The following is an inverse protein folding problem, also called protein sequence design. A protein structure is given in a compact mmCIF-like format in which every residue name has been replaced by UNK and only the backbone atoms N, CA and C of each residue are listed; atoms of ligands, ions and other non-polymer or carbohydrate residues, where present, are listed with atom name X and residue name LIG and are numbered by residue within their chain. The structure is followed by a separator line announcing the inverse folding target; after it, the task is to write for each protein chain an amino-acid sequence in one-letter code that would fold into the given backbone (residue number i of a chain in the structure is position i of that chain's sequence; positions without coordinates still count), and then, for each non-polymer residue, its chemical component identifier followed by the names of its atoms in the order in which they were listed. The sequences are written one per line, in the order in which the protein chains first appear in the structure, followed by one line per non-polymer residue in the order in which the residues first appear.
data_IF_049523516097
#
_entry.id   IF_049523516097
#
_cell.length_a   1.000
_cell.length_b   1.000
_cell.length_c   1.000
_cell.angle_alpha   90.00
_cell.angle_beta   90.00
_cell.angle_gamma   90.00
#
_symmetry.space_group_name_H-M   'P 1'
#
loop_
_entity.id
_entity.type
_entity.pdbx_description
1 polymer ?
#
# COMPACT_ATOMS: atom_id res chain seq x y z
N UNK A 1 13.28 17.84 -17.18
CA UNK A 1 12.29 17.11 -18.59
C UNK A 1 11.10 17.43 -17.59
N UNK A 2 9.70 17.43 -17.54
CA UNK A 2 8.38 17.57 -17.28
C UNK A 2 8.43 15.92 -17.43
N UNK A 3 7.41 15.63 -15.72
CA UNK A 3 6.58 13.67 -15.83
C UNK A 3 6.20 13.62 -17.15
N UNK A 4 6.75 12.65 -17.22
CA UNK A 4 5.89 12.02 -18.31
C UNK A 4 4.98 10.79 -17.94
N UNK A 5 3.43 10.89 -18.11
CA UNK A 5 2.87 10.07 -18.06
C UNK A 5 2.67 8.76 -18.74
N UNK A 6 2.77 7.44 -17.89
CA UNK A 6 1.72 6.42 -19.23
C UNK A 6 0.58 6.87 -19.56
N UNK A 7 0.34 6.35 -20.44
CA UNK A 7 -1.39 6.34 -21.10
C UNK A 7 -2.67 6.55 -20.32
N UNK A 8 -2.64 5.69 -19.54
CA UNK A 8 -3.72 4.95 -18.82
C UNK A 8 -3.46 6.07 -17.44
N UNK A 9 -2.23 6.41 -17.34
CA UNK A 9 -1.87 7.19 -15.87
C UNK A 9 -2.76 8.84 -16.27
N UNK A 10 -1.91 9.09 -17.44
CA UNK A 10 -2.59 10.40 -17.96
C UNK A 10 -4.05 10.49 -18.16
N UNK A 11 -4.78 9.88 -18.47
CA UNK A 11 -6.09 9.58 -18.63
C UNK A 11 -6.49 10.01 -17.07
N UNK A 12 -6.39 9.53 -16.71
CA UNK A 12 -6.55 8.91 -14.93
C UNK A 12 -6.20 10.82 -14.25
N UNK A 13 -4.69 11.24 -14.57
CA UNK A 13 -4.93 12.73 -13.64
C UNK A 13 -5.72 13.80 -14.82
N UNK A 14 -6.05 13.37 -15.86
CA UNK A 14 -6.75 14.38 -16.35
C UNK A 14 -8.19 14.62 -16.04
N UNK A 15 -8.91 13.20 -15.55
CA UNK A 15 -10.10 13.03 -14.61
C UNK A 15 -9.80 13.49 -13.24
N UNK A 16 -8.81 13.40 -12.59
CA UNK A 16 -8.34 13.51 -11.06
C UNK A 16 -8.48 15.55 -10.88
N UNK A 17 -7.95 15.75 -12.03
CA UNK A 17 -7.96 17.40 -12.33
C UNK A 17 -9.35 17.97 -12.36
N UNK A 18 -10.01 17.67 -13.63
CA UNK A 18 -11.16 17.83 -13.41
C UNK A 18 -12.49 17.53 -12.49
N UNK A 19 -12.25 16.46 -11.60
CA UNK A 19 -12.80 15.87 -10.12
C UNK A 19 -12.43 17.15 -8.82
N UNK A 20 -11.27 17.26 -9.02
CA UNK A 20 -10.51 18.15 -8.09
C UNK A 20 -11.28 19.99 -8.24
N UNK A 21 -11.43 20.27 -8.94
CA UNK A 21 -11.69 21.25 -9.71
C UNK A 21 -13.40 21.63 -9.25
N UNK A 22 -14.41 20.65 -9.73
CA UNK A 22 -15.05 20.14 -9.47
C UNK A 22 -15.84 20.36 -7.87
N UNK A 23 -15.13 19.35 -7.43
CA UNK A 23 -15.94 18.74 -5.91
C UNK A 23 -14.88 19.08 -4.88
N UNK A 24 -13.57 19.54 -5.08
CA UNK A 24 -12.51 19.53 -4.17
C UNK A 24 -11.74 17.97 -3.62
N UNK A 25 -12.47 17.00 -4.12
CA UNK A 25 -12.29 15.25 -3.81
C UNK A 25 -11.78 14.65 -4.81
N UNK A 26 -10.83 14.02 -4.89
CA UNK A 26 -11.06 12.78 -5.95
C UNK A 26 -10.00 11.59 -5.57
N UNK A 27 -10.11 10.62 -5.74
CA UNK A 27 -9.73 9.12 -5.06
C UNK A 27 -9.10 8.34 -7.03
N UNK A 28 -8.04 7.59 -6.89
CA UNK A 28 -7.60 6.84 -7.76
C UNK A 28 -7.37 5.32 -7.28
N UNK A 29 -7.84 4.58 -7.99
CA UNK A 29 -8.17 3.01 -7.40
C UNK A 29 -7.28 2.32 -8.07
N UNK A 30 -5.83 1.86 -8.38
CA UNK A 30 -5.51 1.47 -9.60
C UNK A 30 -4.20 0.16 -8.55
N UNK A 31 -4.12 -0.80 -9.18
CA UNK A 31 -3.30 -1.92 -8.96
C UNK A 31 -1.99 -1.41 -8.36
N UNK A 32 -1.18 -2.34 -7.34
CA UNK A 32 0.05 -1.75 -7.50
C UNK A 32 0.89 -2.11 -8.91
N UNK A 33 2.04 -1.23 -8.97
CA UNK A 33 2.66 -1.30 -10.03
C UNK A 33 2.00 -0.53 -11.64
N UNK A 34 1.29 -0.14 -11.63
CA UNK A 34 0.43 0.87 -12.64
C UNK A 34 0.86 2.46 -12.67
N UNK A 35 1.89 2.95 -11.08
CA UNK A 35 2.43 3.94 -11.45
C UNK A 35 1.71 4.96 -11.12
N UNK A 36 0.22 4.62 -10.13
CA UNK A 36 -0.50 5.19 -9.72
C UNK A 36 0.28 6.71 -8.51
N UNK A 37 1.88 6.88 -8.28
CA UNK A 37 2.65 7.55 -7.69
C UNK A 37 3.04 8.71 -8.42
N UNK A 38 2.62 8.80 -9.68
CA UNK A 38 3.00 9.41 -10.91
C UNK A 38 2.15 10.50 -11.25
N UNK A 39 1.25 9.89 -11.16
CA UNK A 39 -0.56 11.00 -11.09
C UNK A 39 -0.63 12.05 -9.79
N UNK A 40 0.16 11.91 -8.79
CA UNK A 40 0.38 12.63 -7.38
C UNK A 40 1.40 13.52 -7.90
N UNK A 41 2.71 13.01 -8.18
CA UNK A 41 4.08 13.81 -8.66
C UNK A 41 3.57 14.61 -9.74
N UNK A 42 2.42 14.31 -10.44
CA UNK A 42 2.42 15.15 -11.86
C UNK A 42 1.76 16.72 -11.34
N UNK A 43 0.51 15.89 -10.45
CA UNK A 43 0.13 16.99 -9.41
C UNK A 43 0.90 18.07 -8.70
N UNK A 44 1.71 17.75 -8.33
CA UNK A 44 2.82 18.57 -7.21
C UNK A 44 3.50 19.26 -8.48
N UNK A 45 4.12 19.06 -9.70
CA UNK A 45 4.49 19.52 -11.00
C UNK A 45 4.07 20.63 -11.28
N UNK A 46 2.07 20.38 -11.64
CA UNK A 46 1.45 21.21 -12.27
C UNK A 46 0.95 22.48 -11.26
N UNK A 47 1.02 22.38 -9.85
CA UNK A 47 1.10 22.90 -8.51
C UNK A 47 2.08 23.88 -7.92
N UNK A 48 3.07 24.06 -8.42
CA UNK A 48 4.60 24.25 -7.74
C UNK A 48 4.45 25.82 -7.52
N UNK A 49 3.63 26.26 -7.41
CA UNK A 49 3.13 27.76 -6.50
C UNK A 49 2.12 27.32 -5.10
N UNK A 50 1.65 26.12 -4.88
CA UNK A 50 0.87 25.34 -4.23
C UNK A 50 1.63 24.45 -3.25
N UNK A 51 1.23 25.09 -1.40
CA UNK A 51 1.74 23.48 -1.02
C UNK A 51 1.00 21.86 -0.78
N UNK A 52 1.74 21.07 -0.76
CA UNK A 52 1.47 19.85 -1.24
C UNK A 52 1.47 18.89 0.26
N UNK A 53 0.74 18.76 1.12
CA UNK A 53 0.77 18.06 2.26
C UNK A 53 0.85 16.67 1.72
N UNK A 54 2.13 15.49 1.84
CA UNK A 54 1.70 14.25 1.01
C UNK A 54 2.00 13.46 2.30
N UNK A 55 1.03 12.12 2.48
CA UNK A 55 0.80 11.49 3.61
C UNK A 55 1.54 9.78 3.38
N UNK A 56 1.76 9.20 3.40
CA UNK A 56 2.24 7.90 2.75
C UNK A 56 2.61 7.02 4.50
N UNK A 57 1.88 5.53 4.10
CA UNK A 57 2.81 4.61 5.25
C UNK A 57 3.63 4.41 6.18
N UNK A 58 4.99 4.84 4.89
CA UNK A 58 5.98 4.73 5.85
C UNK A 58 7.05 5.85 5.16
N UNK A 59 8.16 6.01 5.99
CA UNK A 59 9.44 6.64 4.65
C UNK A 59 10.08 5.91 3.81
N UNK A 60 10.09 4.33 3.84
CA UNK A 60 10.36 3.93 2.88
C UNK A 60 9.89 3.59 1.78
N UNK A 61 8.55 3.43 1.91
CA UNK A 61 7.88 4.28 0.61
C UNK A 61 8.17 5.28 -0.25
N UNK A 62 8.03 6.27 1.05
CA UNK A 62 8.39 7.58 -0.08
C UNK A 62 9.90 7.48 -0.59
N UNK A 63 10.92 7.24 0.37
CA UNK A 63 12.32 7.30 -0.59
C UNK A 63 12.16 6.23 -2.03
N UNK A 64 11.68 5.27 -1.87
CA UNK A 64 11.61 4.53 -3.25
C UNK A 64 10.71 5.00 -4.21
N UNK A 65 9.79 5.79 -4.00
CA UNK A 65 9.14 6.52 -5.02
C UNK A 65 9.67 7.78 -5.57
N UNK A 66 11.05 8.34 -4.29
CA UNK A 66 11.22 9.43 -5.39
C UNK A 66 11.95 9.05 -5.98
N UNK A 67 13.23 8.09 -5.11
CA UNK A 67 13.95 7.28 -6.14
C UNK A 67 13.36 6.57 -7.99
N UNK A 68 11.95 6.37 -7.77
CA UNK A 68 11.95 6.01 -9.11
C UNK A 68 11.27 7.26 -10.22
N UNK A 69 11.35 8.39 -9.23
CA UNK A 69 11.13 9.69 -9.87
C UNK A 69 11.97 10.28 -10.38
N UNK A 70 12.92 9.92 -9.47
CA UNK A 70 14.53 10.89 -10.14
C UNK A 70 15.03 10.21 -11.38
N UNK A 71 15.25 8.46 -11.14
CA UNK A 71 15.20 7.78 -12.52
C UNK A 71 14.78 7.78 -13.72
N UNK A 72 13.20 8.37 -13.74
CA UNK A 72 12.25 8.67 -15.04
C UNK A 72 12.58 9.72 -15.10
N UNK A 73 12.81 10.99 -14.23
CA UNK A 73 12.89 12.22 -14.20
C UNK A 73 13.43 13.40 -13.75
N UNK A 74 14.71 13.22 -13.89
CA UNK A 74 16.28 13.90 -12.79
C UNK A 74 16.00 14.85 -12.74
N UNK A 75 15.46 15.66 -13.63
CA UNK A 75 15.04 17.40 -13.49
C UNK A 75 14.01 17.49 -12.92
N UNK A 76 13.05 16.75 -11.89
CA UNK A 76 12.20 17.12 -11.58
C UNK A 76 12.66 17.63 -10.31
N UNK A 77 12.09 18.43 -9.42
CA UNK A 77 12.27 19.62 -8.17
C UNK A 77 10.75 19.48 -7.77
N UNK A 78 10.14 18.81 -6.45
CA UNK A 78 9.22 18.97 -5.93
C UNK A 78 9.38 19.84 -4.86
N UNK A 79 9.44 21.06 -4.57
CA UNK A 79 10.35 21.90 -3.15
C UNK A 79 9.01 22.52 -2.73
N UNK A 80 7.98 22.29 -3.34
CA UNK A 80 6.41 22.84 -2.62
C UNK A 80 5.94 21.38 -2.07
N UNK A 81 6.30 20.32 -2.07
CA UNK A 81 6.24 19.13 -0.99
C UNK A 81 6.28 18.93 -0.05
N UNK A 82 5.42 18.80 0.70
CA UNK A 82 5.78 18.23 2.74
C UNK A 82 5.63 17.27 2.82
N UNK A 83 6.30 16.40 3.15
CA UNK A 83 6.05 15.07 3.37
C UNK A 83 5.74 14.45 4.70
N UNK A 84 5.07 13.35 5.42
CA UNK A 84 4.63 12.52 6.61
C UNK A 84 4.51 11.47 6.28
N UNK A 85 4.41 10.20 7.12
CA UNK A 85 4.08 9.10 7.35
C UNK A 85 2.77 9.58 8.16
N UNK A 86 1.90 8.76 8.04
CA UNK A 86 0.79 8.85 9.04
C UNK A 86 0.92 8.65 10.16
N UNK A 87 2.06 7.76 10.98
CA UNK A 87 2.07 7.52 12.13
C UNK A 87 2.47 8.86 12.57
N UNK A 88 3.90 9.75 12.08
CA UNK A 88 4.36 10.98 12.26
C UNK A 88 2.92 12.14 12.39
N UNK A 89 2.08 12.40 11.67
CA UNK A 89 0.30 13.22 11.89
C UNK A 89 0.08 12.55 12.82
N UNK A 90 -0.10 11.53 13.21
CA UNK A 90 -0.67 11.10 14.52
C UNK A 90 -0.04 11.71 15.85
N UNK A 91 1.17 11.43 15.59
CA UNK A 91 1.76 12.21 17.20
C UNK A 91 1.96 13.75 16.82
N UNK A 92 1.53 15.18 15.96
CA UNK A 92 1.87 16.15 15.99
C UNK A 92 1.15 17.09 16.41
N UNK A 93 1.49 17.88 17.17
CA UNK A 93 0.23 18.70 18.09
C UNK A 93 -0.45 19.85 17.50
N UNK A 94 -1.78 20.06 17.74
CA UNK A 94 -2.45 21.16 16.64
C UNK A 94 -1.67 22.56 16.05
N UNK A 95 -1.06 23.05 16.69
CA UNK A 95 0.25 23.90 16.26
C UNK A 95 1.17 23.30 15.30
N UNK A 96 1.64 22.47 15.14
CA UNK A 96 2.74 21.45 13.90
C UNK A 96 1.64 21.38 13.24
N UNK A 97 0.33 20.83 13.29
CA UNK A 97 -0.76 20.74 12.09
C UNK A 97 -0.93 22.08 11.42
N UNK A 98 -1.29 23.21 12.71
CA UNK A 98 -1.68 24.50 11.58
C UNK A 98 -0.61 25.22 11.26
N UNK A 99 0.85 24.76 11.26
CA UNK A 99 2.26 25.53 10.26
C UNK A 99 2.02 24.19 8.57
N UNK A 100 1.58 23.72 9.06
CA UNK A 100 1.31 22.96 7.22
C UNK A 100 0.71 23.79 6.20
N UNK A 101 -0.58 24.28 6.55
CA UNK A 101 -1.10 24.82 5.35
C UNK A 101 -0.98 24.86 3.61
N UNK A 102 -1.52 23.39 3.95
CA UNK A 102 -1.66 22.88 2.91
C UNK A 102 -2.71 23.40 1.59
N UNK A 103 -2.14 23.30 0.59
CA UNK A 103 -3.30 23.81 -0.61
C UNK A 103 -4.02 22.61 -1.20
N UNK A 104 -3.23 21.26 -1.27
CA UNK A 104 -3.46 19.92 -1.65
C UNK A 104 -2.73 18.49 -0.23
N UNK A 105 -3.99 18.06 0.12
CA UNK A 105 -3.57 17.11 0.72
C UNK A 105 -3.89 15.46 0.01
N UNK A 106 -2.70 15.03 -0.23
CA UNK A 106 -1.98 14.03 -1.37
C UNK A 106 -2.30 12.76 -0.01
N UNK A 107 -3.37 11.57 -0.10
CA UNK A 107 -3.39 10.55 0.59
C UNK A 107 -2.83 9.31 -0.07
N UNK A 108 -1.47 8.60 -0.04
CA UNK A 108 -1.35 7.78 -0.02
C UNK A 108 -1.26 6.39 0.32
N UNK A 109 -1.89 5.02 -0.31
CA UNK A 109 -2.06 4.39 0.28
C UNK A 109 -3.60 4.32 1.30
N UNK A 110 -4.35 5.44 0.85
CA UNK A 110 -5.27 6.05 1.95
C UNK A 110 -6.35 4.97 1.98
N UNK A 111 -6.93 3.65 1.83
CA UNK A 111 -7.13 2.58 2.70
C UNK A 111 -6.42 2.56 4.16
N UNK A 112 -4.96 2.75 4.19
CA UNK A 112 -4.88 3.20 5.69
C UNK A 112 -5.20 3.91 6.72
N UNK A 113 -5.94 5.07 5.74
CA UNK A 113 -5.97 6.10 6.74
C UNK A 113 -7.21 6.06 7.79
N UNK A 114 -8.19 4.36 7.17
CA UNK A 114 -9.37 4.53 8.16
C UNK A 114 -8.86 3.65 9.25
N UNK A 115 -7.81 3.09 9.26
CA UNK A 115 -7.31 2.81 10.67
C UNK A 115 -7.49 4.01 12.00
N UNK A 116 -7.77 2.86 12.98
CA UNK A 116 -8.45 3.52 14.55
C UNK A 116 -7.60 4.56 14.80
N UNK A 117 -6.48 4.40 15.04
CA UNK A 117 -5.16 5.50 15.29
C UNK A 117 -4.52 6.36 14.09
N UNK A 118 -4.81 6.06 12.73
CA UNK A 118 -4.05 7.02 11.84
C UNK A 118 -5.04 7.67 11.86
N UNK A 119 -6.47 7.24 11.61
CA UNK A 119 -8.23 8.23 10.72
C UNK A 119 -7.63 9.30 11.83
N UNK A 120 -7.53 9.23 13.25
CA UNK A 120 -7.92 10.43 13.98
C UNK A 120 -6.73 11.41 13.60
N UNK A 121 -5.37 11.43 13.05
CA UNK A 121 -4.38 12.36 13.05
C UNK A 121 -5.34 12.56 10.63
N UNK A 122 -5.53 12.02 10.51
CA UNK A 122 -6.27 12.38 9.01
C UNK A 122 -7.10 13.58 9.28
N UNK A 123 -8.47 12.91 10.55
CA UNK A 123 -9.20 13.69 10.87
C UNK A 123 -8.96 15.20 11.09
N UNK A 124 -8.03 14.63 11.90
CA UNK A 124 -7.75 16.54 12.63
C UNK A 124 -6.95 17.42 11.49
N UNK A 125 -6.26 16.57 10.59
CA UNK A 125 -5.65 17.67 9.53
C UNK A 125 -6.79 18.02 8.26
N UNK A 126 -7.43 16.87 8.18
CA UNK A 126 -9.30 17.38 7.03
C UNK A 126 -9.69 18.42 7.63
N UNK A 127 -9.92 18.10 9.18
CA UNK A 127 -10.78 19.78 9.92
C UNK A 127 -9.98 20.56 9.94
N UNK A 128 -8.96 20.48 10.01
CA UNK A 128 -8.11 22.18 9.81
C UNK A 128 -8.24 22.56 8.93
N UNK A 129 -8.41 21.91 7.59
CA UNK A 129 -7.70 22.44 6.13
C UNK A 129 -9.18 21.93 5.26
N UNK A 130 -10.25 22.35 5.68
CA UNK A 130 -11.46 22.18 5.31
C UNK A 130 -11.44 22.33 3.59
N UNK A 131 -10.61 23.48 2.92
CA UNK A 131 -10.76 23.69 1.70
C UNK A 131 -9.67 22.97 1.01
N UNK A 132 -8.77 22.50 1.77
CA UNK A 132 -7.74 21.99 0.54
C UNK A 132 -8.07 20.60 0.12
N UNK A 133 -7.53 20.58 -1.38
CA UNK A 133 -8.03 19.75 -2.30
C UNK A 133 -7.93 18.47 -1.97
N UNK A 134 -8.40 17.58 -1.84
CA UNK A 134 -7.84 16.07 -1.26
C UNK A 134 -7.72 14.94 -2.63
N UNK A 135 -6.59 14.74 -2.72
CA UNK A 135 -6.20 13.56 -3.45
C UNK A 135 -5.80 12.04 -3.32
N UNK A 136 -6.68 11.26 -3.18
CA UNK A 136 -6.38 9.76 -2.67
C UNK A 136 -5.81 9.26 -3.79
N UNK A 137 -4.36 7.97 -3.61
CA UNK A 137 -4.18 7.17 -4.40
C UNK A 137 -4.10 5.73 -3.59
N UNK A 138 -4.12 4.57 -3.54
CA UNK A 138 -4.48 3.55 -3.76
C UNK A 138 -4.87 2.49 -4.86
N UNK A 139 -4.80 1.09 -4.22
CA UNK A 139 -4.80 -0.39 -4.90
C UNK A 139 -6.19 -0.64 -4.72
N UNK A 140 -7.13 -0.58 -3.24
CA UNK A 140 -8.17 -0.68 -3.09
C UNK A 140 -8.70 0.45 -2.39
N UNK A 141 -9.84 0.57 -2.51
CA UNK A 141 -11.06 1.35 -1.59
C UNK A 141 -11.17 0.66 -0.38
N UNK A 142 -11.56 -0.23 -0.13
CA UNK A 142 -11.86 -1.47 0.75
C UNK A 142 -10.92 -1.66 1.78
N UNK A 143 -10.75 -1.21 2.86
CA UNK A 143 -10.15 -1.32 4.36
C UNK A 143 -10.89 -2.85 4.55
N UNK A 144 -10.08 -4.07 4.74
CA UNK A 144 -10.69 -5.42 4.81
C UNK A 144 -10.88 -5.93 6.29
N UNK A 145 -9.89 -5.19 6.88
CA UNK A 145 -9.10 -5.29 8.50
C UNK A 145 -11.11 -4.81 9.17
N UNK A 146 -11.40 -3.98 9.18
CA UNK A 146 -12.68 -3.29 9.73
C UNK A 146 -13.64 -3.37 8.88
N UNK A 147 -14.21 -4.29 9.29
CA UNK A 147 -16.01 -4.40 8.44
C UNK A 147 -16.02 -3.95 7.00
N UNK A 148 -14.91 -4.38 6.14
CA UNK A 148 -15.03 -4.09 5.08
C UNK A 148 -15.82 -2.59 4.63
N UNK A 149 -14.84 -1.57 5.47
CA UNK A 149 -15.17 -0.23 5.12
C UNK A 149 -14.56 0.26 3.94
N UNK A 150 -15.87 1.28 3.56
CA UNK A 150 -15.21 1.49 1.79
C UNK A 150 -14.56 2.89 1.99
N UNK A 151 -13.17 3.23 2.21
CA UNK A 151 -12.93 4.66 2.60
C UNK A 151 -12.80 5.26 1.02
N UNK A 152 -13.14 5.56 0.03
CA UNK A 152 -13.26 6.45 -0.58
C UNK A 152 -14.98 6.67 -0.70
N UNK A 153 -15.91 6.30 -0.20
CA UNK A 153 -16.84 6.69 0.28
C UNK A 153 -16.94 7.64 1.52
N UNK A 154 -16.49 7.17 2.77
CA UNK A 154 -15.75 7.97 3.42
C UNK A 154 -14.86 9.00 3.75
N UNK A 155 -13.88 9.69 2.72
CA UNK A 155 -12.81 10.76 2.81
C UNK A 155 -13.22 10.95 1.45
N UNK A 156 -13.49 10.47 0.52
CA UNK A 156 -13.52 11.23 -1.03
C UNK A 156 -15.06 11.50 -1.44
N UNK A 157 -16.40 11.20 -0.61
CA UNK A 157 -17.39 11.51 -0.61
C UNK A 157 -18.08 10.10 -1.87
N UNK A 158 -17.38 9.42 -2.08
CA UNK A 158 -17.26 8.61 -3.35
C UNK A 158 -16.54 8.71 -4.45
N UNK A 159 -15.67 10.03 -4.50
CA UNK A 159 -15.21 10.85 -5.89
C UNK A 159 -14.04 9.80 -6.65
N UNK A 160 -14.71 9.36 -6.98
CA UNK A 160 -13.58 7.88 -8.11
C UNK A 160 -13.30 8.99 -9.34
N UNK A 161 -12.21 9.48 -9.56
CA UNK A 161 -11.83 9.69 -10.58
C UNK A 161 -11.48 8.78 -11.66
N UNK A 162 -10.55 7.74 -11.25
CA UNK A 162 -10.62 6.69 -11.89
C UNK A 162 -10.23 5.33 -11.37
N UNK A 163 -10.88 3.83 -11.81
CA UNK A 163 -10.37 2.98 -11.12
C UNK A 163 -10.09 1.99 -12.24
N UNK A 164 -9.29 0.73 -12.09
CA UNK A 164 -8.63 -0.14 -12.81
C UNK A 164 -8.53 -1.45 -11.81
N UNK A 165 -9.24 -2.50 -12.17
CA UNK A 165 -8.94 -3.80 -11.47
C UNK A 165 -7.71 -4.27 -12.30
N UNK A 166 -6.69 -5.14 -10.96
CA UNK A 166 -5.95 -6.25 -11.72
C UNK A 166 -6.37 -6.91 -12.82
N UNK A 167 -7.21 -7.62 -13.24
CA UNK A 167 -7.08 -7.94 -14.32
C UNK A 167 -7.43 -7.14 -15.87
N UNK A 168 -7.89 -5.78 -15.57
CA UNK A 168 -8.19 -4.71 -16.79
C UNK A 168 -6.65 -4.51 -16.87
N UNK A 169 -5.96 -4.24 -15.77
CA UNK A 169 -4.57 -3.91 -15.81
C UNK A 169 -3.51 -4.97 -16.97
N UNK A 170 -4.16 -6.30 -16.25
CA UNK A 170 -3.40 -7.20 -16.98
C UNK A 170 -3.87 -7.69 -18.62
N UNK A 171 -5.27 -7.11 -18.98
CA UNK A 171 -5.82 -7.28 -20.55
C UNK A 171 -5.14 -6.35 -21.44
N UNK A 172 -5.00 -4.84 -20.22
CA UNK A 172 -4.39 -3.74 -21.22
C UNK A 172 -2.82 -4.23 -21.22
N UNK A 173 -2.44 -5.30 -21.10
CA UNK A 173 -0.40 -5.41 -20.83
C UNK A 173 0.01 -4.16 -20.05
N UNK A 174 -0.69 -3.56 -18.99
CA UNK A 174 -0.22 -2.76 -18.01
C UNK A 174 0.87 -3.20 -16.92
N UNK A 175 0.30 -4.17 -16.72
CA UNK A 175 1.12 -5.46 -15.41
C UNK A 175 1.19 -6.74 -16.49
N UNK A 176 2.25 -7.27 -15.89
CA UNK A 176 2.18 -8.64 -16.23
C UNK A 176 0.88 -9.59 -15.48
N UNK A 177 0.53 -10.74 -15.93
CA UNK A 177 -0.22 -11.78 -15.47
C UNK A 177 1.22 -12.61 -14.19
N UNK A 178 0.57 -12.28 -12.99
CA UNK A 178 1.08 -12.88 -12.09
C UNK A 178 1.36 -14.32 -11.96
N UNK A 179 2.66 -15.09 -11.44
CA UNK A 179 3.02 -16.38 -11.44
C UNK A 179 2.76 -17.07 -9.77
N UNK A 180 1.72 -17.67 -9.76
CA UNK A 180 1.19 -18.27 -8.82
C UNK A 180 1.83 -19.10 -8.49
N UNK A 181 2.95 -19.02 -7.56
CA UNK A 181 3.86 -20.48 -7.36
C UNK A 181 3.16 -20.62 -5.27
N UNK A 182 2.59 -21.96 -5.70
CA UNK A 182 2.18 -22.63 -4.31
C UNK A 182 2.92 -23.36 -3.76
N UNK A 183 4.41 -22.69 -2.57
CA UNK A 183 4.86 -23.47 -1.54
C UNK A 183 4.63 -23.65 -0.67
N UNK A 184 4.87 -25.26 -0.32
CA UNK A 184 4.14 -25.87 0.97
C UNK A 184 5.50 -25.80 2.24
N UNK A 185 6.37 -24.49 3.17
CA UNK A 185 7.81 -25.02 3.40
C UNK A 185 7.59 -26.14 4.30
N UNK A 186 8.45 -27.12 4.09
CA UNK A 186 8.78 -28.31 5.25
C UNK A 186 9.42 -27.58 6.36
N UNK A 187 8.90 -27.89 7.54
CA UNK A 187 9.12 -26.96 8.39
C UNK A 187 9.68 -27.97 9.77
N UNK A 188 10.78 -28.97 8.75
CA UNK A 188 12.01 -29.59 9.45
C UNK A 188 12.80 -28.67 10.58
N UNK A 189 13.57 -27.74 10.59
CA UNK A 189 13.76 -27.14 11.75
C UNK A 189 12.94 -26.60 12.97
N UNK A 190 11.36 -26.31 12.49
CA UNK A 190 10.86 -25.68 13.10
C UNK A 190 9.70 -27.51 13.87
N UNK A 191 10.01 -28.24 13.49
CA UNK A 191 9.12 -29.44 13.87
C UNK A 191 10.77 -29.60 15.43
N UNK A 192 11.85 -30.27 14.38
CA UNK A 192 12.73 -30.38 15.43
C UNK A 192 13.46 -29.61 16.89
N UNK A 193 12.66 -28.17 16.53
CA UNK A 193 12.81 -27.30 18.21
C UNK A 193 11.04 -27.90 18.49
N UNK A 194 10.50 -27.99 18.08
CA UNK A 194 8.80 -28.63 18.97
C UNK A 194 9.26 -29.69 19.78
N UNK A 195 9.60 -30.77 19.13
CA UNK A 195 10.51 -32.06 18.94
C UNK A 195 11.05 -32.15 20.88
N UNK A 196 12.00 -31.00 20.78
CA UNK A 196 12.96 -30.60 21.82
C UNK A 196 12.26 -30.18 22.87
N UNK A 197 11.37 -29.31 22.46
CA UNK A 197 10.39 -28.75 23.75
C UNK A 197 9.41 -29.89 23.82
N UNK A 198 8.50 -30.42 23.47
CA UNK A 198 7.97 -31.81 24.37
C UNK A 198 8.43 -32.59 25.06
N UNK A 199 9.82 -33.01 24.43
CA UNK A 199 10.77 -34.34 25.46
C UNK A 199 11.33 -33.26 26.81
N UNK A 200 11.18 -32.16 27.44
CA UNK A 200 11.70 -31.35 27.51
C UNK A 200 10.00 -31.03 28.84
N UNK A 201 8.90 -31.39 28.30
CA UNK A 201 7.60 -30.63 29.07
C UNK A 201 7.61 -32.06 30.42
N UNK A 202 7.79 -31.32 31.38
CA UNK A 202 7.92 -32.19 32.84
C UNK A 202 6.35 -33.14 33.12
N UNK A 203 4.82 -32.45 32.72
CA UNK A 203 3.47 -32.66 33.07
C UNK A 203 2.76 -33.87 31.70
N UNK A 204 2.84 -34.92 32.46
CA UNK A 204 2.82 -36.22 31.23
C UNK A 204 1.63 -35.87 30.47
N UNK A 205 0.60 -35.58 31.02
CA UNK A 205 -0.45 -35.34 29.88
C UNK A 205 -0.60 -34.36 29.06
N UNK A 206 -0.05 -33.35 29.60
CA UNK A 206 0.36 -32.05 28.35
C UNK A 206 1.78 -33.26 27.09
N UNK A 207 2.65 -33.44 27.64
CA UNK A 207 3.46 -34.26 26.48
C UNK A 207 2.78 -35.20 25.71
N UNK A 208 2.19 -36.12 26.34
CA UNK A 208 1.43 -36.97 25.58
C UNK A 208 0.47 -36.49 24.51
N UNK A 209 -0.07 -35.11 25.03
CA UNK A 209 -0.79 -34.59 23.95
C UNK A 209 -0.20 -34.60 22.84
N UNK A 210 0.55 -33.53 23.13
CA UNK A 210 1.52 -33.03 21.88
C UNK A 210 2.55 -33.58 21.57
N UNK A 211 2.47 -34.92 21.40
CA UNK A 211 3.54 -36.23 20.92
C UNK A 211 2.37 -36.86 19.49
N UNK A 212 1.18 -36.81 20.20
CA UNK A 212 0.01 -37.33 19.36
C UNK A 212 0.28 -36.37 17.85
N UNK A 213 0.07 -34.86 18.71
CA UNK A 213 -0.45 -33.88 17.21
C UNK A 213 1.11 -33.22 16.57
N UNK A 214 2.48 -33.75 17.11
CA UNK A 214 3.22 -33.83 16.37
C UNK A 214 3.59 -35.16 15.42
N UNK A 215 3.40 -35.86 15.74
CA UNK A 215 3.08 -36.99 14.99
C UNK A 215 2.19 -37.10 13.91
N UNK A 216 1.16 -35.88 14.50
CA UNK A 216 -0.10 -35.99 12.73
C UNK A 216 0.55 -34.87 11.63
N UNK A 217 1.62 -34.05 12.55
CA UNK A 217 1.96 -33.17 12.08
C UNK A 217 3.62 -33.93 10.79
N UNK A 218 4.24 -34.34 11.28
CA UNK A 218 5.28 -35.16 10.84
C UNK A 218 4.91 -36.03 9.41
N UNK A 219 3.71 -36.78 9.70
CA UNK A 219 2.67 -37.57 8.83
C UNK A 219 2.54 -36.99 7.68
N UNK A 220 2.36 -35.44 8.03
CA UNK A 220 1.60 -34.78 6.77
C UNK A 220 2.93 -33.82 6.22
N UNK A 221 3.88 -33.83 7.12
CA UNK A 221 5.26 -33.16 6.37
C UNK A 221 6.48 -34.11 5.23
N UNK A 222 5.79 -35.53 5.40
CA UNK A 222 6.87 -36.81 4.72
C UNK A 222 5.80 -36.75 3.77
N UNK A 223 4.82 -36.24 3.59
CA UNK A 223 3.97 -36.60 2.37
C UNK A 223 4.32 -34.79 1.21
N UNK A 224 4.65 -33.69 1.96
CA UNK A 224 4.70 -32.39 1.23
C UNK A 224 6.32 -32.62 0.20
N UNK A 225 6.18 -31.79 -0.58
CA UNK A 225 7.42 -32.10 -1.95
C UNK A 225 8.14 -30.95 -1.13
N UNK A 226 9.30 -30.87 -1.51
CA UNK A 226 10.02 -29.88 -0.48
C UNK A 226 10.39 -28.40 -1.56
N UNK A 227 10.68 -27.94 -1.33
CA UNK A 227 10.25 -26.26 -2.06
C UNK A 227 11.21 -26.29 -2.86
N UNK A 228 12.35 -27.22 -3.13
CA UNK A 228 13.82 -27.22 -3.96
C UNK A 228 13.27 -27.79 -5.50
N UNK A 229 11.86 -29.10 -5.21
CA UNK A 229 11.48 -29.44 -6.07
C UNK A 229 10.40 -28.69 -6.80
N UNK A 230 9.73 -27.62 -6.19
CA UNK A 230 8.21 -27.14 -6.50
C UNK A 230 9.49 -26.18 -7.15
N UNK A 231 10.38 -25.20 -6.64
CA UNK A 231 10.99 -24.28 -7.50
C UNK A 231 11.68 -24.61 -8.81
N UNK A 232 12.34 -25.95 -9.00
CA UNK A 232 12.85 -26.34 -10.24
C UNK A 232 11.84 -26.76 -10.85
N UNK A 233 10.72 -27.55 -10.71
CA UNK A 233 9.70 -27.51 -12.03
C UNK A 233 9.27 -26.26 -12.08
N UNK A 234 8.80 -24.97 -11.35
CA UNK A 234 7.89 -23.69 -11.55
C UNK A 234 8.60 -22.90 -12.25
N UNK A 235 10.16 -22.39 -12.12
CA UNK A 235 10.83 -21.56 -12.24
C UNK A 235 12.06 -21.58 -12.98
N UNK A 236 11.93 -22.59 -13.71
CA UNK A 236 12.96 -22.67 -15.29
C UNK A 236 13.17 -21.71 -15.80
N UNK A 237 12.50 -20.32 -15.82
CA UNK A 237 12.52 -19.32 -16.86
C UNK A 237 13.27 -18.13 -15.36
N UNK A 238 14.76 -18.51 -15.64
CA UNK A 238 15.05 -16.91 -15.07
C UNK A 238 15.74 -16.23 -15.72
N UNK A 239 15.04 -15.22 -16.61
CA UNK A 239 14.94 -14.17 -17.29
C UNK A 239 14.13 -12.78 -16.99
#
# INVERSE_FOLDING_TARGET
MAISLFEHNRSAYRAVREMLEATGKAAVIHPTGTGKSFIGFKLCEDSLNSIICWLSPSDYIFRTQLENLKDSSPDTVLDNVKYFTYARLMNMTEDEIADITPDYIVLDEFHRAGAEYWGAGVQKLLSAYPNAHLLGLSATAIRYLDNQRNMADELFDGNIASEMTLGEAIVRGILNPPKYVLSIFSYQESFAKYEMRVKKTQNKAVRDKAEKYLEALRRTLDKAEGLDVIFNKHMTDRT
#
